data_IF_034920971402
#
_entry.id   IF_034920971402
#
_cell.length_a   1.000
_cell.length_b   1.000
_cell.length_c   1.000
_cell.angle_alpha   90.00
_cell.angle_beta   90.00
_cell.angle_gamma   90.00
#
_symmetry.space_group_name_H-M   'P 1'
#
loop_
_entity.id
_entity.type
_entity.pdbx_description
1 polymer ?
#
# COMPACT_ATOMS: atom_id res chain seq x y z
N UNK A 1 6.43 38.83 -32.98
CA UNK A 1 5.41 38.09 -32.41
C UNK A 1 5.74 37.67 -31.05
N UNK A 2 5.48 38.13 -29.54
CA UNK A 2 5.87 37.92 -28.33
C UNK A 2 5.24 36.47 -28.04
N UNK A 3 6.45 35.54 -27.66
CA UNK A 3 6.61 34.19 -27.09
C UNK A 3 5.29 33.85 -26.00
N UNK A 4 4.84 35.31 -25.44
CA UNK A 4 3.74 34.98 -24.30
C UNK A 4 2.58 34.56 -25.09
N UNK A 5 2.03 35.37 -26.23
CA UNK A 5 0.84 34.98 -27.01
C UNK A 5 0.35 33.30 -27.15
N UNK A 6 1.86 32.63 -27.22
CA UNK A 6 1.67 31.09 -27.55
C UNK A 6 1.76 30.51 -26.43
N UNK A 7 2.08 30.76 -25.01
CA UNK A 7 2.26 30.55 -23.97
C UNK A 7 0.36 30.65 -22.97
N UNK A 8 -0.03 31.56 -24.27
CA UNK A 8 -1.94 31.90 -23.84
C UNK A 8 -2.57 30.65 -24.82
N UNK A 9 -2.08 30.30 -24.89
CA UNK A 9 -3.26 29.61 -25.75
C UNK A 9 -3.20 28.04 -26.24
N UNK A 10 -2.73 27.50 -25.14
CA UNK A 10 -2.35 26.13 -24.63
C UNK A 10 -3.91 26.31 -23.87
N UNK A 11 -4.38 25.02 -23.30
CA UNK A 11 -5.13 24.63 -22.02
C UNK A 11 -3.49 24.74 -20.85
N UNK A 12 -4.06 26.18 -19.98
CA UNK A 12 -2.65 26.98 -20.09
C UNK A 12 -2.30 25.70 -18.75
N UNK A 13 -1.05 26.48 -18.35
CA UNK A 13 -0.39 25.59 -17.43
C UNK A 13 -0.99 26.42 -15.92
N UNK A 14 -1.69 27.60 -16.17
CA UNK A 14 -2.64 28.15 -15.12
C UNK A 14 -3.72 26.88 -14.56
N UNK A 15 -4.26 26.46 -15.15
CA UNK A 15 -5.31 25.36 -15.32
C UNK A 15 -4.82 24.41 -14.64
N UNK A 16 -3.60 23.89 -14.87
CA UNK A 16 -2.73 22.60 -14.04
C UNK A 16 -2.97 23.05 -12.55
N UNK A 17 -1.85 24.04 -12.20
CA UNK A 17 -1.75 24.56 -11.02
C UNK A 17 -2.74 25.02 -10.41
N UNK A 18 -4.21 25.45 -10.88
CA UNK A 18 -5.22 25.62 -9.95
C UNK A 18 -5.88 24.28 -9.86
N UNK A 19 -5.74 22.93 -10.56
CA UNK A 19 -6.25 22.08 -11.24
C UNK A 19 -5.66 21.11 -9.93
N UNK A 20 -4.25 21.10 -9.78
CA UNK A 20 -3.40 20.84 -8.48
C UNK A 20 -3.74 21.27 -6.68
N UNK A 21 -4.12 22.54 -6.92
CA UNK A 21 -3.97 22.89 -5.79
C UNK A 21 -5.10 22.54 -5.39
N UNK A 22 -6.60 22.51 -6.02
CA UNK A 22 -8.10 22.16 -5.50
C UNK A 22 -8.06 20.37 -5.18
N UNK A 23 -7.21 19.93 -6.27
CA UNK A 23 -6.71 18.28 -5.70
C UNK A 23 -6.21 18.13 -4.43
N UNK A 24 -5.37 19.05 -3.90
CA UNK A 24 -4.59 19.00 -2.90
C UNK A 24 -5.16 19.80 -1.85
N UNK A 25 -6.18 20.81 -2.06
CA UNK A 25 -7.32 21.31 -1.20
C UNK A 25 -8.04 20.06 -0.58
N UNK A 26 -8.85 19.74 -1.79
CA UNK A 26 -9.52 19.12 -1.48
C UNK A 26 -9.55 17.56 -1.01
N UNK A 27 -8.31 16.71 -0.65
CA UNK A 27 -7.39 15.31 -0.47
C UNK A 27 -7.24 15.72 1.11
N UNK A 28 -6.48 17.13 1.79
CA UNK A 28 -6.04 17.18 2.74
C UNK A 28 -7.36 17.58 3.66
N UNK A 29 -8.21 17.79 2.83
CA UNK A 29 -10.06 18.49 3.61
C UNK A 29 -10.66 17.40 3.99
N UNK A 30 -10.29 16.13 3.36
CA UNK A 30 -11.35 14.94 2.96
C UNK A 30 -10.52 13.69 4.13
N UNK A 31 -8.53 14.10 4.24
CA UNK A 31 -8.11 13.57 5.33
C UNK A 31 -8.14 14.14 6.96
N UNK A 32 -8.61 15.64 6.88
CA UNK A 32 -8.63 16.19 8.15
C UNK A 32 -10.26 15.74 8.74
N UNK A 33 -11.62 15.54 7.56
CA UNK A 33 -12.33 14.80 7.95
C UNK A 33 -12.42 13.44 8.54
N UNK A 34 -11.74 12.98 7.87
CA UNK A 34 -11.65 11.34 8.01
C UNK A 34 -10.98 11.48 9.29
N UNK A 35 -9.93 12.08 10.13
CA UNK A 35 -9.23 12.29 11.55
C UNK A 35 -10.17 12.37 12.07
N UNK A 36 -10.76 13.07 12.33
CA UNK A 36 -12.04 13.97 13.11
C UNK A 36 -13.61 12.17 13.07
N UNK A 37 -13.80 11.84 11.83
CA UNK A 37 -14.29 10.87 12.19
C UNK A 37 -13.89 9.56 13.36
N UNK A 38 -12.26 9.25 12.99
CA UNK A 38 -11.82 8.07 13.09
C UNK A 38 -11.52 8.12 15.18
N UNK A 39 -11.39 9.97 15.28
CA UNK A 39 -11.44 10.05 16.48
C UNK A 39 -12.41 9.93 17.44
N UNK A 40 -13.90 10.77 17.39
CA UNK A 40 -15.27 10.75 17.25
C UNK A 40 -15.52 9.38 17.52
N UNK A 41 -15.55 8.56 16.89
CA UNK A 41 -16.27 7.18 16.67
C UNK A 41 -17.69 6.75 16.02
N UNK A 42 -17.15 7.90 14.96
CA UNK A 42 -18.70 8.12 13.88
C UNK A 42 -19.10 6.52 13.23
N UNK A 43 -20.29 6.67 13.81
CA UNK A 43 -20.98 4.71 13.05
C UNK A 43 -21.08 5.10 11.75
N UNK A 44 -20.56 6.13 10.83
CA UNK A 44 -20.17 5.88 9.29
C UNK A 44 -19.11 5.19 9.15
N UNK A 45 -17.81 5.20 10.22
CA UNK A 45 -16.86 4.22 10.18
C UNK A 45 -17.04 3.00 10.17
N UNK A 46 -18.65 2.32 10.70
CA UNK A 46 -18.94 0.74 10.62
C UNK A 46 -18.47 -0.01 9.19
N UNK A 47 -18.88 0.81 8.30
CA UNK A 47 -19.11 0.20 7.33
C UNK A 47 -18.11 0.59 6.09
N UNK A 48 -17.45 1.59 6.37
CA UNK A 48 -16.16 2.05 5.69
C UNK A 48 -14.96 1.41 5.88
N UNK A 49 -14.14 0.62 4.44
CA UNK A 49 -13.75 -0.25 3.95
C UNK A 49 -11.94 0.20 4.22
N UNK A 50 -11.33 -0.81 5.34
CA UNK A 50 -9.96 -0.54 5.21
C UNK A 50 -9.21 0.25 3.80
N UNK A 51 -9.65 -0.32 2.55
CA UNK A 51 -8.80 0.10 1.55
C UNK A 51 -9.66 1.61 0.83
N UNK A 52 -10.17 2.12 1.54
CA UNK A 52 -10.76 3.32 1.29
C UNK A 52 -9.82 4.40 2.18
N UNK A 53 -9.78 4.09 3.33
CA UNK A 53 -8.48 4.57 4.49
C UNK A 53 -7.51 4.48 4.22
N UNK A 54 -7.25 3.80 3.45
CA UNK A 54 -5.65 3.41 2.90
C UNK A 54 -5.50 4.37 1.52
N UNK A 55 -6.23 4.46 0.54
CA UNK A 55 -5.99 4.74 -0.51
C UNK A 55 -6.27 6.48 -0.05
N UNK A 56 -7.15 7.49 1.01
CA UNK A 56 -6.97 8.15 0.85
C UNK A 56 -5.74 8.77 2.15
N UNK A 57 -5.15 7.65 2.92
CA UNK A 57 -4.11 8.14 3.46
C UNK A 57 -3.08 8.15 2.57
N UNK A 58 -2.61 7.35 1.93
CA UNK A 58 -1.71 7.43 0.31
C UNK A 58 -1.42 8.48 -0.34
N UNK A 59 -2.51 9.00 -0.70
CA UNK A 59 -2.88 10.42 -1.55
C UNK A 59 -2.31 11.46 -0.70
N UNK A 60 -3.31 11.11 0.71
CA UNK A 60 -2.55 12.38 1.35
C UNK A 60 -1.26 12.74 1.85
N UNK A 61 -0.46 11.39 1.98
CA UNK A 61 1.07 11.64 2.11
C UNK A 61 1.96 11.94 0.40
N UNK A 62 1.52 11.31 -0.30
CA UNK A 62 2.13 12.18 -1.88
C UNK A 62 1.44 13.54 -1.95
N UNK A 63 0.34 14.11 -1.52
CA UNK A 63 0.41 15.42 -2.01
C UNK A 63 1.22 16.65 -0.71
N UNK A 64 0.47 15.88 0.44
CA UNK A 64 1.15 17.23 1.66
C UNK A 64 2.45 17.43 1.87
N UNK A 65 2.22 18.97 2.43
CA UNK A 65 3.45 19.68 2.39
C UNK A 65 3.94 19.19 3.86
N UNK A 66 5.28 19.48 4.35
CA UNK A 66 5.72 19.10 5.39
C UNK A 66 4.73 19.97 6.41
N UNK A 67 3.92 20.84 6.51
CA UNK A 67 3.47 21.66 7.65
C UNK A 67 2.23 20.58 7.53
N UNK A 68 1.30 20.01 6.86
CA UNK A 68 0.10 19.45 6.94
C UNK A 68 0.55 18.04 7.38
N UNK A 69 1.92 17.58 7.84
CA UNK A 69 2.19 16.33 8.24
C UNK A 69 1.67 15.43 9.55
N UNK A 70 1.20 16.80 10.55
CA UNK A 70 0.55 16.29 11.60
C UNK A 70 -1.44 15.37 11.20
N UNK A 71 -1.65 15.88 10.14
CA UNK A 71 -2.59 15.31 9.61
C UNK A 71 -2.71 13.49 9.37
N UNK A 72 -1.39 13.78 8.26
CA UNK A 72 -1.12 11.89 8.38
C UNK A 72 -0.70 11.37 9.19
N UNK A 73 -0.20 12.14 10.60
CA UNK A 73 0.46 11.65 11.69
C UNK A 73 -0.91 10.96 12.64
N UNK A 74 -2.26 11.71 12.44
CA UNK A 74 -3.28 11.55 13.02
C UNK A 74 -3.64 10.43 12.57
N UNK A 75 -4.10 10.51 11.42
CA UNK A 75 -4.61 9.66 10.44
C UNK A 75 -3.58 8.42 10.67
N UNK A 76 -2.94 7.91 10.59
CA UNK A 76 -2.21 6.93 10.78
C UNK A 76 -2.44 6.26 12.13
N UNK A 77 -2.64 7.25 13.24
CA UNK A 77 -2.47 6.84 15.20
C UNK A 77 -3.78 6.54 14.99
N UNK A 78 -4.44 6.96 14.51
CA UNK A 78 -5.88 6.77 14.67
C UNK A 78 -6.40 5.70 13.99
N UNK A 79 -6.15 5.10 13.09
CA UNK A 79 -6.21 4.11 11.46
C UNK A 79 -5.51 2.56 12.39
N UNK A 80 -4.32 3.58 13.01
CA UNK A 80 -4.00 1.94 13.90
C UNK A 80 -4.79 1.60 15.36
N UNK A 81 -4.78 2.70 15.55
CA UNK A 81 -5.67 2.50 16.69
C UNK A 81 -7.16 1.55 16.82
N UNK A 82 -8.05 2.37 15.72
CA UNK A 82 -9.50 1.95 15.12
C UNK A 82 -9.30 0.19 14.79
N UNK A 83 -8.25 -0.21 13.69
CA UNK A 83 -8.36 -1.31 13.07
C UNK A 83 -7.18 -2.37 13.67
N UNK A 84 -6.06 -2.27 13.91
CA UNK A 84 -5.10 -3.04 13.78
C UNK A 84 -5.27 -3.75 15.26
N UNK A 85 -4.97 -5.07 15.62
CA UNK A 85 -4.77 -6.00 16.52
C UNK A 85 -4.31 -6.99 16.73
N UNK A 86 -3.42 -7.07 18.11
CA UNK A 86 -2.79 -7.91 18.37
C UNK A 86 -2.87 -9.63 18.93
N UNK A 87 -2.05 -10.28 17.89
CA UNK A 87 -2.41 -11.68 18.30
C UNK A 87 -1.23 -12.44 18.47
N UNK A 88 -1.31 -13.51 18.76
CA UNK A 88 -0.35 -14.54 18.86
C UNK A 88 0.83 -14.92 17.57
N UNK A 89 0.26 -14.61 16.51
CA UNK A 89 0.82 -14.57 15.75
C UNK A 89 1.73 -12.99 15.03
N UNK A 90 1.28 -12.01 15.46
CA UNK A 90 1.58 -10.69 15.41
C UNK A 90 0.80 -9.94 15.49
N UNK A 91 0.66 -8.60 14.77
CA UNK A 91 0.25 -7.10 14.42
C UNK A 91 -0.79 -7.62 12.84
N UNK A 92 -2.11 -7.80 13.05
CA UNK A 92 -2.95 -7.84 11.63
C UNK A 92 -4.30 -6.55 11.72
N UNK A 93 -4.48 -6.28 10.70
CA UNK A 93 -5.76 -5.05 10.57
C UNK A 93 -7.18 -6.02 10.05
N UNK A 94 -7.95 -5.12 10.86
CA UNK A 94 -9.44 -5.79 10.34
C UNK A 94 -9.73 -4.63 9.31
N UNK A 95 -10.67 -5.53 8.10
CA UNK A 95 -11.73 -4.74 7.05
C UNK A 95 -12.12 -3.45 7.17
N UNK A 96 -12.88 -3.86 8.21
CA UNK A 96 -13.37 -2.80 8.80
C UNK A 96 -13.51 -2.45 10.30
N UNK A 97 -13.39 -2.05 11.18
CA UNK A 97 -13.46 -1.38 12.70
C UNK A 97 -14.00 -2.48 12.94
N UNK A 98 -14.97 -2.54 12.71
CA UNK A 98 -16.20 -4.16 13.59
C UNK A 98 -15.97 -5.20 12.66
N UNK A 99 -15.08 -5.52 12.08
CA UNK A 99 -14.99 -7.01 11.31
C UNK A 99 -13.97 -7.86 12.05
N UNK A 100 -14.51 -9.21 12.45
CA UNK A 100 -13.77 -10.13 12.96
C UNK A 100 -13.05 -10.60 11.77
N UNK A 101 -13.00 -10.35 10.46
CA UNK A 101 -11.68 -10.86 9.44
C UNK A 101 -10.50 -10.17 9.95
N UNK A 102 -9.43 -10.33 9.90
CA UNK A 102 -7.91 -9.91 10.09
C UNK A 102 -7.27 -10.00 8.29
N UNK A 103 -7.28 -9.21 7.56
CA UNK A 103 -6.33 -9.12 6.65
C UNK A 103 -5.05 -8.65 6.40
N UNK A 104 -4.13 -9.48 6.43
CA UNK A 104 -2.38 -9.23 6.01
C UNK A 104 -1.83 -8.97 4.86
N UNK A 105 -3.00 -8.38 3.61
CA UNK A 105 -2.32 -7.70 2.45
C UNK A 105 -2.64 -6.66 2.27
N UNK A 106 -2.27 -6.56 1.38
CA UNK A 106 -1.77 -4.63 0.56
C UNK A 106 -3.06 -4.20 0.55
N UNK A 107 -3.75 -4.75 0.14
CA UNK A 107 -5.08 -3.92 -0.48
C UNK A 107 -5.92 -3.52 1.10
N UNK A 108 -6.11 -3.99 1.90
CA UNK A 108 -6.70 -4.17 3.17
C UNK A 108 -6.36 -4.57 4.62
N UNK A 109 -5.18 -4.47 4.79
CA UNK A 109 -4.67 -5.08 6.11
C UNK A 109 -2.78 -4.91 5.75
N UNK A 110 -2.38 -5.75 7.12
CA UNK A 110 -0.87 -5.78 7.19
C UNK A 110 0.04 -4.65 6.51
N UNK A 111 0.23 -5.29 5.20
CA UNK A 111 0.93 -5.03 4.38
C UNK A 111 0.80 -3.70 3.23
N UNK A 112 -0.60 -2.98 3.56
CA UNK A 112 -1.21 -1.63 3.50
C UNK A 112 -0.34 -0.80 3.99
N UNK A 113 -0.61 -1.60 5.18
CA UNK A 113 -0.11 -0.60 6.25
C UNK A 113 1.39 -0.33 6.28
N UNK A 114 2.26 -1.19 5.95
CA UNK A 114 3.56 -1.22 6.23
C UNK A 114 3.65 -0.30 4.82
N UNK A 115 3.31 -0.47 3.97
CA UNK A 115 3.55 0.57 2.43
C UNK A 115 3.26 1.73 2.65
N UNK A 116 2.20 1.92 3.85
CA UNK A 116 1.56 4.09 4.04
C UNK A 116 3.06 4.38 5.02
N UNK A 117 3.19 3.61 6.19
CA UNK A 117 4.36 4.14 7.11
C UNK A 117 5.76 3.57 6.01
N UNK A 118 5.98 2.81 5.14
CA UNK A 118 6.95 3.50 4.22
C UNK A 118 7.23 4.57 3.37
N UNK A 119 5.83 4.79 2.79
CA UNK A 119 5.68 5.91 2.05
C UNK A 119 5.85 7.34 2.90
N UNK A 120 5.64 6.85 4.11
CA UNK A 120 5.44 8.27 5.26
C UNK A 120 7.10 8.87 5.31
N UNK A 121 8.01 7.51 5.65
CA UNK A 121 9.38 7.58 5.86
C UNK A 121 10.00 8.37 4.57
N UNK A 122 9.67 8.10 3.54
CA UNK A 122 10.45 8.26 2.51
C UNK A 122 9.91 9.88 2.44
N UNK A 123 9.09 10.10 2.21
CA UNK A 123 8.15 11.05 2.01
C UNK A 123 8.94 12.30 3.13
N UNK A 124 9.00 12.50 4.15
CA UNK A 124 9.08 12.82 5.26
C UNK A 124 10.42 12.98 5.98
N UNK A 125 11.47 11.67 5.49
CA UNK A 125 12.31 11.48 6.54
C UNK A 125 12.69 11.23 8.00
N UNK A 126 11.10 11.17 7.98
CA UNK A 126 11.16 10.99 9.68
C UNK A 126 11.39 9.35 10.05
N UNK A 127 11.54 8.75 11.18
CA UNK A 127 11.49 7.44 11.43
C UNK A 127 10.72 6.88 12.69
N UNK A 128 9.92 7.95 13.23
CA UNK A 128 8.85 8.11 14.24
C UNK A 128 7.96 6.82 14.41
N UNK A 129 7.61 5.97 12.87
CA UNK A 129 7.09 4.91 12.86
C UNK A 129 7.76 3.77 12.67
N UNK A 130 9.19 3.80 12.95
CA UNK A 130 10.31 2.87 12.26
C UNK A 130 9.88 1.33 13.08
N UNK A 131 10.00 1.79 14.59
CA UNK A 131 9.72 0.60 15.54
C UNK A 131 8.03 -0.44 15.05
N UNK A 132 7.57 0.28 14.39
CA UNK A 132 5.74 -0.10 14.44
C UNK A 132 6.08 -0.68 12.58
N UNK A 133 6.96 -0.18 11.59
CA UNK A 133 7.30 -0.83 10.49
C UNK A 133 8.45 -2.20 10.53
N UNK A 134 8.85 -2.23 11.57
CA UNK A 134 9.78 -3.53 12.22
C UNK A 134 8.71 -4.71 12.53
N UNK A 135 7.95 -3.86 13.80
CA UNK A 135 6.85 -5.12 14.18
C UNK A 135 6.18 -5.95 13.56
N UNK A 136 5.35 -5.13 12.10
CA UNK A 136 4.66 -5.72 10.96
C UNK A 136 5.56 -6.08 9.96
N UNK A 137 6.32 -6.07 9.62
CA UNK A 137 6.90 -6.50 9.04
C UNK A 137 7.44 -7.81 9.37
N UNK A 138 7.61 -8.29 10.61
CA UNK A 138 7.78 -9.49 11.42
C UNK A 138 6.76 -10.31 11.31
N UNK A 139 5.34 -9.69 11.66
CA UNK A 139 4.16 -10.34 11.61
C UNK A 139 3.63 -11.01 10.11
N UNK A 140 3.83 -10.07 8.96
CA UNK A 140 4.06 -11.07 7.90
C UNK A 140 5.21 -11.82 7.05
N UNK A 141 6.51 -11.73 7.78
CA UNK A 141 7.49 -12.58 8.04
C UNK A 141 7.34 -13.94 7.56
N UNK A 142 6.16 -14.09 9.04
CA UNK A 142 6.00 -15.58 9.00
C UNK A 142 4.35 -16.55 8.83
N UNK A 143 4.25 -15.30 7.70
CA UNK A 143 3.18 -15.59 6.71
C UNK A 143 3.50 -16.68 5.67
N UNK A 144 3.20 -18.45 5.68
CA UNK A 144 4.36 -18.79 4.92
C UNK A 144 3.48 -19.24 3.46
N UNK A 145 2.01 -18.86 3.37
CA UNK A 145 1.46 -19.44 2.12
C UNK A 145 -0.05 -18.72 1.81
N UNK A 146 0.11 -17.54 1.55
CA UNK A 146 -1.59 -16.76 1.62
C UNK A 146 -2.37 -17.11 0.32
N UNK A 147 -3.66 -17.02 0.13
CA UNK A 147 -4.58 -17.64 -0.33
C UNK A 147 -4.23 -17.84 -2.20
N UNK A 148 -3.91 -16.85 -2.55
CA UNK A 148 -3.21 -16.66 -4.09
C UNK A 148 -2.25 -15.73 -4.54
N UNK A 149 -1.27 -15.64 -5.67
CA UNK A 149 -0.61 -14.92 -6.07
C UNK A 149 -0.37 -13.13 -5.93
N UNK A 150 -1.85 -12.70 -6.55
CA UNK A 150 -2.09 -11.39 -6.31
C UNK A 150 -1.18 -10.52 -5.81
N UNK A 151 -1.14 -9.10 -6.33
CA UNK A 151 -0.40 -8.03 -5.44
C UNK A 151 -1.32 -7.65 -4.53
N UNK A 152 -2.45 -7.21 -4.84
CA UNK A 152 -3.44 -6.60 -3.78
C UNK A 152 -3.67 -7.56 -3.17
N UNK A 153 -4.20 -8.78 -2.96
CA UNK A 153 -4.71 -9.70 -1.97
C UNK A 153 -3.90 -11.02 -2.11
N UNK A 154 -2.68 -11.44 -2.16
CA UNK A 154 -1.95 -12.56 -2.32
C UNK A 154 -0.58 -12.48 -1.56
N UNK A 155 -0.03 -13.14 -2.28
CA UNK A 155 2.05 -13.21 -2.13
C UNK A 155 2.44 -12.10 -2.51
N UNK A 156 2.30 -11.65 -3.60
CA UNK A 156 2.63 -10.36 -4.30
C UNK A 156 2.52 -9.30 -3.17
N UNK A 157 1.32 -9.10 -2.65
CA UNK A 157 1.54 -8.35 -1.36
C UNK A 157 2.89 -7.75 -0.39
N UNK A 158 3.24 -9.32 -0.28
CA UNK A 158 4.36 -9.01 0.64
C UNK A 158 5.59 -9.09 0.33
N UNK A 159 5.36 -9.87 -0.81
CA UNK A 159 6.96 -9.79 -1.43
C UNK A 159 7.11 -8.03 -1.58
N UNK A 160 6.02 -7.48 -2.42
CA UNK A 160 6.20 -5.74 -2.53
C UNK A 160 6.86 -5.09 -1.46
N UNK A 161 5.88 -5.29 -0.62
CA UNK A 161 6.41 -4.46 0.80
C UNK A 161 7.34 -4.71 1.75
N UNK A 162 8.03 -6.06 2.05
CA UNK A 162 9.42 -6.78 1.76
C UNK A 162 11.02 -5.95 0.96
N UNK A 163 10.28 -5.77 -0.14
CA UNK A 163 11.13 -5.30 -1.13
C UNK A 163 11.49 -3.67 -0.97
N UNK A 164 10.45 -2.91 -0.89
CA UNK A 164 10.45 -1.51 -0.17
C UNK A 164 10.75 -1.72 0.88
N UNK A 165 10.54 -2.17 1.73
CA UNK A 165 11.26 -2.43 2.93
C UNK A 165 12.71 -2.51 2.98
N UNK A 166 13.31 -3.08 2.56
CA UNK A 166 15.06 -3.66 1.86
C UNK A 166 15.38 -2.71 1.16
N UNK A 167 14.33 -1.42 0.62
CA UNK A 167 15.03 -0.36 -0.46
C UNK A 167 15.48 0.93 0.82
N UNK A 168 14.53 1.05 1.65
CA UNK A 168 14.24 2.37 2.41
C UNK A 168 14.99 2.05 4.04
N UNK A 169 14.97 1.01 4.34
CA UNK A 169 16.17 0.29 5.36
C UNK A 169 17.52 -0.09 4.86
N UNK A 170 17.72 -0.48 3.79
CA UNK A 170 19.02 -1.13 3.80
C UNK A 170 19.53 -2.36 4.30
N UNK A 171 18.74 -3.10 4.18
CA UNK A 171 18.92 -4.34 5.08
C UNK A 171 18.34 -5.16 4.26
N UNK A 172 19.25 -6.72 4.81
CA UNK A 172 19.18 -7.90 4.04
C UNK A 172 18.68 -9.04 4.61
N UNK A 173 17.92 -8.44 5.88
CA UNK A 173 17.26 -9.48 7.10
C UNK A 173 16.49 -10.05 6.09
N UNK A 174 15.61 -10.21 5.22
CA UNK A 174 14.35 -10.26 4.74
C UNK A 174 14.81 -10.90 3.35
N UNK A 175 15.72 -10.86 2.58
CA UNK A 175 16.04 -11.29 1.53
C UNK A 175 15.93 -12.82 1.11
N UNK A 176 15.69 -13.69 2.30
CA UNK A 176 15.92 -15.41 2.51
C UNK A 176 13.99 -15.19 2.01
N UNK A 177 13.24 -14.40 3.02
CA UNK A 177 11.91 -14.79 3.20
C UNK A 177 11.36 -14.25 1.44
N UNK A 178 12.15 -13.16 0.79
CA UNK A 178 11.60 -12.86 -0.49
C UNK A 178 12.01 -13.96 -1.50
N UNK A 179 12.97 -14.45 -1.48
CA UNK A 179 13.20 -15.62 -2.27
C UNK A 179 12.77 -16.91 -1.91
N UNK A 180 12.21 -17.34 -0.83
CA UNK A 180 10.67 -17.93 -0.29
C UNK A 180 9.87 -18.04 -0.88
N UNK A 181 9.21 -16.75 -0.73
CA UNK A 181 7.88 -16.11 -1.48
C UNK A 181 8.40 -16.50 -3.28
N UNK A 182 9.08 -15.71 -4.11
CA UNK A 182 9.27 -15.76 -5.15
C UNK A 182 9.07 -17.38 -5.54
N UNK A 183 9.99 -18.41 -4.78
CA UNK A 183 10.12 -20.09 -5.38
C UNK A 183 8.05 -20.45 -5.14
N UNK A 184 7.55 -19.84 -4.33
CA UNK A 184 6.26 -20.44 -4.21
C UNK A 184 5.00 -19.65 -5.16
N UNK A 185 5.53 -18.71 -6.08
CA UNK A 185 4.72 -17.95 -6.87
C UNK A 185 4.10 -19.14 -7.69
N UNK A 186 4.77 -19.99 -8.30
CA UNK A 186 4.54 -20.99 -9.11
C UNK A 186 2.80 -22.17 -8.51
N UNK A 187 2.95 -22.21 -7.12
CA UNK A 187 1.74 -23.02 -6.91
C UNK A 187 1.10 -22.06 -6.88
N UNK A 188 0.80 -21.20 -7.38
CA UNK A 188 -0.80 -20.21 -7.75
C UNK A 188 -1.08 -19.67 -9.06
N UNK A 189 -0.39 -20.43 -10.15
CA UNK A 189 -0.23 -20.64 -11.62
C UNK A 189 -0.85 -21.31 -12.14
N UNK A 190 -0.71 -21.56 -13.41
CA UNK A 190 -1.14 -22.82 -14.30
C UNK A 190 -0.52 -22.52 -15.48
N UNK A 191 -0.63 -23.67 -15.87
CA UNK A 191 0.34 -23.80 -17.54
C UNK A 191 -0.37 -24.18 -18.22
N UNK A 192 -0.09 -23.45 -19.47
CA UNK A 192 -0.81 -23.17 -20.61
C UNK A 192 -0.58 -22.21 -21.83
N UNK A 193 -0.43 -23.71 -22.92
CA UNK A 193 0.24 -23.40 -24.37
C UNK A 193 1.90 -22.83 -23.68
N UNK A 194 2.48 -23.62 -23.17
CA UNK A 194 3.54 -23.13 -22.51
C UNK A 194 4.02 -21.62 -21.64
N UNK A 195 2.67 -21.27 -21.25
CA UNK A 195 3.05 -19.76 -20.57
C UNK A 195 2.49 -20.12 -19.20
N UNK A 196 3.08 -19.46 -18.37
CA UNK A 196 2.02 -19.51 -16.96
C UNK A 196 1.87 -18.72 -16.62
N UNK A 197 0.19 -18.59 -16.24
CA UNK A 197 -0.92 -17.91 -16.08
C UNK A 197 -0.78 -17.55 -14.37
N UNK A 198 -0.79 -16.53 -13.90
CA UNK A 198 -1.44 -16.16 -12.24
C UNK A 198 -2.85 -16.68 -12.16
N UNK A 199 -3.75 -16.81 -11.69
CA UNK A 199 -5.06 -17.31 -11.39
C UNK A 199 -5.97 -16.15 -10.40
N UNK A 200 -6.76 -15.87 -10.26
CA UNK A 200 -7.05 -14.71 -10.20
C UNK A 200 -7.53 -14.78 -8.49
N UNK A 201 -7.76 -13.97 -7.60
CA UNK A 201 -8.04 -14.48 -6.42
C UNK A 201 -9.29 -15.06 -5.79
N UNK A 202 -10.47 -15.23 -7.10
CA UNK A 202 -11.78 -16.11 -6.79
C UNK A 202 -11.60 -17.72 -7.03
N UNK A 203 -10.05 -17.85 -7.80
CA UNK A 203 -9.49 -19.11 -8.46
C UNK A 203 -10.57 -19.49 -9.67
N UNK A 204 -11.08 -18.40 -10.26
CA UNK A 204 -12.03 -19.13 -11.06
C UNK A 204 -11.40 -18.76 -12.86
N UNK A 205 -10.88 -17.63 -13.11
CA UNK A 205 -9.98 -16.86 -14.13
C UNK A 205 -8.87 -16.86 -14.29
N UNK A 206 -8.07 -16.69 -15.24
CA UNK A 206 -6.93 -16.05 -15.51
C UNK A 206 -6.84 -14.93 -15.30
N UNK A 207 -5.76 -13.84 -14.29
CA UNK A 207 -5.77 -12.55 -15.01
C UNK A 207 -3.98 -12.12 -15.41
N UNK A 208 -4.39 -11.11 -16.44
CA UNK A 208 -3.45 -10.70 -16.98
C UNK A 208 -3.04 -8.89 -16.16
N UNK A 209 -3.92 -8.39 -15.70
CA UNK A 209 -3.89 -7.06 -15.12
C UNK A 209 -2.49 -7.02 -13.73
N UNK A 210 -2.22 -5.93 -13.43
CA UNK A 210 -1.44 -5.42 -12.22
C UNK A 210 -2.12 -6.10 -10.96
N UNK A 211 -3.18 -6.09 -10.58
CA UNK A 211 -3.72 -6.04 -8.72
C UNK A 211 -3.80 -7.56 -9.03
N UNK A 212 -4.44 -8.34 -9.67
CA UNK A 212 -4.65 -9.61 -9.59
C UNK A 212 -3.91 -10.52 -10.60
N UNK A 213 -3.01 -9.85 -11.72
CA UNK A 213 -2.54 -10.83 -12.47
C UNK A 213 -1.15 -10.75 -13.10
N UNK A 214 -0.49 -11.44 -13.68
CA UNK A 214 1.01 -11.21 -14.35
C UNK A 214 1.41 -10.23 -13.88
N UNK A 215 0.84 -9.43 -14.33
CA UNK A 215 1.80 -7.83 -15.19
C UNK A 215 2.23 -7.29 -13.45
N UNK A 216 1.82 -7.34 -12.33
CA UNK A 216 1.64 -7.21 -10.88
C UNK A 216 2.94 -8.01 -10.24
N UNK A 217 2.97 -9.60 -10.88
CA UNK A 217 4.16 -10.32 -10.45
C UNK A 217 5.35 -9.82 -11.29
N UNK A 218 5.46 -9.50 -12.56
CA UNK A 218 6.07 -9.25 -13.30
C UNK A 218 6.88 -7.94 -12.67
N UNK A 219 6.63 -7.45 -12.64
CA UNK A 219 6.61 -5.99 -11.89
C UNK A 219 8.26 -5.99 -10.67
N UNK A 220 7.10 -7.29 -9.88
CA UNK A 220 8.18 -7.47 -8.48
C UNK A 220 9.54 -8.39 -8.84
N UNK A 221 9.12 -9.28 -9.62
CA UNK A 221 11.03 -9.88 -10.48
C UNK A 221 11.51 -9.12 -10.59
N UNK A 222 11.10 -8.04 -11.68
CA UNK A 222 11.92 -7.11 -12.41
C UNK A 222 12.60 -6.14 -11.19
N UNK A 223 11.86 -5.96 -10.24
CA UNK A 223 12.63 -5.15 -8.83
C UNK A 223 13.17 -6.20 -8.28
N UNK A 224 13.10 -7.10 -8.25
CA UNK A 224 14.03 -8.31 -7.05
C UNK A 224 15.42 -8.23 -8.11
N UNK A 225 15.44 -8.59 -9.23
CA UNK A 225 16.74 -8.81 -10.06
C UNK A 225 17.58 -7.57 -9.92
N UNK A 226 16.93 -6.57 -9.66
CA UNK A 226 17.42 -5.08 -9.74
C UNK A 226 17.99 -4.54 -8.40
N UNK A 227 17.91 -5.62 -7.13
CA UNK A 227 18.22 -5.51 -6.23
C UNK A 227 19.02 -6.46 -6.02
N UNK A 228 19.70 -7.62 -6.79
CA UNK A 228 20.00 -8.76 -6.35
C UNK A 228 19.84 -9.88 -5.60
N UNK A 229 18.27 -9.87 -5.35
CA UNK A 229 17.71 -10.60 -4.49
C UNK A 229 17.39 -12.12 -5.48
N UNK A 230 17.26 -11.45 -6.84
CA UNK A 230 17.20 -13.01 -7.87
C UNK A 230 17.90 -12.86 -8.83
#
# INVERSE_FOLDING_TARGET
MSIYKEYLQKPTIFNDIFFEKKMHNHVISEGKRLVEMLKDGDERLAETSLVQVYALLLCTIKIASPSEKIIIDSLINYTQEKYMESTINGKFFRITEYSTYLSPYFADGTAGMINILLEYREKFHDTKYDASILDLVNSISQEHMPKNSSLYRGLGSFIYVLQKFKKIFKSSKRDNDIREMFRNLPLYSIVSNGNRYMVDESFRRISLDFADGNAGIIFLIEQAKQMGIL
#
